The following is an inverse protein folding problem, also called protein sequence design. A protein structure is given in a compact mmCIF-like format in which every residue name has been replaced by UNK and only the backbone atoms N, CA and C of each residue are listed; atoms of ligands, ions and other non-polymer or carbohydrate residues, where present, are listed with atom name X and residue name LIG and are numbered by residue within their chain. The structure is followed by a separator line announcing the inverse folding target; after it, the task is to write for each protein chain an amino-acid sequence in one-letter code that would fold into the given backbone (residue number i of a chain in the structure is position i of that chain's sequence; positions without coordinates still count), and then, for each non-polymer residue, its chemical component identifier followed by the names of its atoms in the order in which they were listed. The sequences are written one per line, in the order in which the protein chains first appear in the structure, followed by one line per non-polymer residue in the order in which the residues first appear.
data_IF_620420684654
#
_entry.id   IF_620420684654
#
_cell.length_a   1.000
_cell.length_b   1.000
_cell.length_c   1.000
_cell.angle_alpha   90.00
_cell.angle_beta   90.00
_cell.angle_gamma   90.00
#
_symmetry.space_group_name_H-M   'P 1'
#
loop_
_entity.id
_entity.type
_entity.pdbx_description
1 polymer ?
#
# COMPACT_ATOMS: atom_id res chain seq x y z
N UNK A 1 -6.63 -0.99 -8.26
CA UNK A 1 -7.69 -1.31 -8.94
C UNK A 1 -8.65 -0.64 -10.52
N UNK A 2 -8.97 0.79 -9.58
CA UNK A 2 -9.48 1.63 -10.68
C UNK A 2 -8.83 3.22 -10.45
N UNK A 3 -9.30 3.71 -11.31
CA UNK A 3 -8.42 5.33 -11.78
C UNK A 3 -9.39 5.78 -12.15
N UNK A 4 -10.33 6.78 -10.77
CA UNK A 4 -11.62 7.39 -10.66
C UNK A 4 -11.42 8.48 -11.90
N UNK A 5 -10.06 9.63 -11.56
CA UNK A 5 -10.02 10.88 -12.06
C UNK A 5 -8.37 11.00 -12.04
N UNK A 6 -8.48 12.76 -12.55
CA UNK A 6 -7.05 12.99 -12.45
C UNK A 6 -6.21 12.21 -10.73
N UNK A 7 -6.92 12.44 -9.84
CA UNK A 7 -6.48 12.80 -8.71
C UNK A 7 -6.68 11.92 -8.13
N UNK A 8 -7.65 10.76 -8.13
CA UNK A 8 -8.12 9.47 -7.31
C UNK A 8 -7.74 8.51 -7.85
N UNK A 9 -7.51 7.30 -6.97
CA UNK A 9 -7.48 6.01 -7.68
C UNK A 9 -7.85 5.56 -5.61
N UNK A 10 -8.49 3.94 -6.30
CA UNK A 10 -9.00 3.22 -6.09
C UNK A 10 -7.81 1.81 -5.14
N UNK A 11 -7.28 1.47 -4.18
CA UNK A 11 -6.35 0.48 -4.32
C UNK A 11 -7.11 -0.31 -3.81
N UNK A 12 -6.42 -2.49 -4.00
CA UNK A 12 -7.01 -3.26 -2.95
C UNK A 12 -6.44 -3.72 -2.21
N UNK A 13 -6.65 -2.57 -0.89
CA UNK A 13 -6.26 -2.89 0.31
C UNK A 13 -7.50 -2.44 1.19
N UNK A 14 -7.43 -2.76 2.46
CA UNK A 14 -8.57 -2.06 3.22
C UNK A 14 -9.04 -2.30 4.90
N UNK A 15 -9.57 -2.14 5.40
CA UNK A 15 -9.32 -2.46 6.81
C UNK A 15 -9.39 -3.83 7.27
N UNK A 16 -9.40 -4.51 6.28
CA UNK A 16 -9.46 -6.43 6.53
C UNK A 16 -7.89 -6.46 6.22
N UNK A 17 -7.25 -5.54 5.68
CA UNK A 17 -5.41 -5.88 5.42
C UNK A 17 -4.71 -5.30 6.27
N UNK A 18 -5.31 -3.98 7.37
CA UNK A 18 -4.01 -3.27 7.86
C UNK A 18 -5.42 -2.61 9.16
N UNK A 19 -4.63 -2.57 10.24
CA UNK A 19 -5.35 -1.32 11.23
C UNK A 19 -4.86 0.00 10.79
N UNK A 20 -5.37 0.89 11.42
CA UNK A 20 -5.44 2.63 10.72
C UNK A 20 -5.46 3.40 11.98
N UNK A 21 -5.87 2.78 13.08
CA UNK A 21 -5.69 3.68 14.40
C UNK A 21 -5.07 4.94 14.69
N UNK A 22 -3.62 4.55 14.34
CA UNK A 22 -2.17 5.43 14.55
C UNK A 22 -2.44 6.11 12.93
N UNK A 23 -3.11 6.33 12.06
CA UNK A 23 -3.47 7.27 10.76
C UNK A 23 -3.13 5.98 9.79
N UNK A 24 -3.67 6.74 8.38
CA UNK A 24 -4.00 5.39 7.36
C UNK A 24 -2.07 4.95 6.74
N UNK A 25 -1.71 4.06 6.30
CA UNK A 25 -1.13 3.25 5.26
C UNK A 25 -0.29 4.83 4.70
N UNK A 26 0.97 4.79 4.39
CA UNK A 26 1.47 5.63 3.45
C UNK A 26 2.63 5.22 2.77
N UNK A 27 2.27 6.19 1.36
CA UNK A 27 2.74 5.40 0.27
C UNK A 27 4.22 5.56 -0.07
N UNK A 28 4.92 4.68 -0.14
CA UNK A 28 6.27 4.48 -0.08
C UNK A 28 7.17 4.44 -1.48
N UNK A 29 5.90 3.44 -2.97
CA UNK A 29 6.94 3.13 -3.96
C UNK A 29 5.55 2.71 -5.08
N UNK A 30 5.94 2.81 -6.06
CA UNK A 30 5.32 2.61 -7.06
C UNK A 30 5.84 1.52 -7.94
N UNK A 31 5.71 0.35 -8.23
CA UNK A 31 6.23 -0.87 -8.88
C UNK A 31 5.17 -0.42 -10.38
N UNK A 32 5.95 -1.00 -11.50
CA UNK A 32 4.72 -0.96 -12.79
C UNK A 32 5.29 -2.32 -13.51
N UNK A 33 4.12 -2.98 -13.71
CA UNK A 33 5.04 -4.80 -14.42
C UNK A 33 6.41 -5.30 -13.62
N UNK A 34 6.13 -5.38 -12.66
CA UNK A 34 7.06 -5.88 -11.52
C UNK A 34 8.23 -4.93 -11.55
N UNK A 35 8.42 -3.55 -11.84
CA UNK A 35 10.05 -2.74 -12.04
C UNK A 35 9.47 -1.49 -10.91
N UNK A 36 10.20 -0.81 -10.29
CA UNK A 36 10.34 0.29 -9.80
C UNK A 36 10.01 1.11 -10.54
N UNK A 37 9.36 1.90 -10.83
CA UNK A 37 8.63 3.02 -11.25
C UNK A 37 8.83 4.31 -10.25
N UNK A 38 8.60 4.99 -9.60
CA UNK A 38 8.65 5.85 -8.40
C UNK A 38 8.97 5.37 -7.17
N UNK A 39 10.14 6.11 -6.63
CA UNK A 39 10.34 6.25 -5.08
C UNK A 39 9.44 7.56 -4.40
N UNK A 40 8.47 7.37 -3.35
CA UNK A 40 8.28 8.65 -3.00
C UNK A 40 8.62 8.40 -1.57
N UNK A 41 8.49 9.72 -1.40
CA UNK A 41 9.04 10.16 -0.22
C UNK A 41 8.08 11.00 0.89
N UNK A 42 7.65 10.56 2.35
CA UNK A 42 6.37 10.91 2.88
C UNK A 42 6.39 12.00 2.82
N UNK A 43 6.99 13.24 3.02
CA UNK A 43 7.56 14.44 3.29
C UNK A 43 6.92 15.47 1.86
N UNK A 44 6.87 14.43 0.77
CA UNK A 44 6.42 15.81 -0.39
C UNK A 44 5.07 15.84 -0.30
N UNK A 45 3.74 15.14 0.14
CA UNK A 45 2.91 15.34 0.25
C UNK A 45 2.27 14.93 -1.71
N UNK A 46 3.22 14.14 -2.24
CA UNK A 46 2.50 13.56 -3.67
C UNK A 46 1.51 13.07 -3.26
N UNK A 47 1.13 11.92 -2.56
CA UNK A 47 0.87 10.73 -2.16
C UNK A 47 -0.35 10.15 -0.72
N UNK A 48 -1.40 10.41 -0.90
CA UNK A 48 -2.20 10.25 0.24
C UNK A 48 -3.15 9.37 0.53
N UNK A 49 -3.07 7.95 1.05
CA UNK A 49 -4.65 7.73 1.31
C UNK A 49 -5.18 8.46 2.40
N UNK A 50 -6.83 8.77 2.11
CA UNK A 50 -7.05 9.85 2.65
C UNK A 50 -8.67 8.95 3.31
N UNK A 51 -9.13 7.85 2.70
CA UNK A 51 -9.96 7.19 3.54
C UNK A 51 -9.79 5.49 3.34
N UNK A 52 -10.48 4.96 3.87
CA UNK A 52 -10.11 3.41 3.83
C UNK A 52 -11.71 2.91 4.10
N UNK A 53 -12.18 1.78 3.26
CA UNK A 53 -13.15 1.09 3.40
C UNK A 53 -12.80 -0.30 4.09
N UNK A 54 -13.80 -1.46 4.43
CA UNK A 54 -13.20 -2.81 4.49
C UNK A 54 -12.46 -3.45 3.48
N UNK A 55 -12.43 -3.26 1.87
CA UNK A 55 -11.85 -3.74 1.32
C UNK A 55 -10.84 -3.32 -0.16
N UNK A 56 -11.09 -1.53 0.55
CA UNK A 56 -10.48 -0.59 -0.33
C UNK A 56 -10.15 1.06 0.25
N UNK A 57 -9.06 1.33 -0.21
CA UNK A 57 -8.46 2.19 0.00
C UNK A 57 -8.06 3.38 -0.72
N UNK A 58 -8.64 4.72 -0.90
CA UNK A 58 -8.60 5.62 -1.58
C UNK A 58 -7.39 6.53 -1.47
N UNK A 59 -6.93 6.47 -2.44
CA UNK A 59 -5.79 6.88 -2.51
C UNK A 59 -5.76 8.61 -3.42
N UNK A 60 -5.03 9.95 -2.83
CA UNK A 60 -4.71 10.83 -3.81
C UNK A 60 -3.78 10.91 -4.10
N UNK A 61 -3.38 11.52 -5.38
CA UNK A 61 -2.47 12.06 -5.71
C UNK A 61 -2.04 12.98 -6.44
N UNK A 62 -1.06 13.99 -6.61
CA UNK A 62 -1.21 15.57 -7.17
C UNK A 62 -1.63 15.09 -8.77
N UNK A 63 -1.95 15.93 -9.68
CA UNK A 63 -2.14 15.73 -10.78
C UNK A 63 -1.16 15.30 -11.91
N UNK A 64 0.07 15.41 -11.47
CA UNK A 64 1.54 15.63 -12.31
C UNK A 64 2.13 13.99 -11.95
N UNK A 65 1.09 12.97 -11.13
CA UNK A 65 1.75 12.04 -11.45
C UNK A 65 0.91 10.84 -12.22
N UNK A 66 2.00 9.98 -12.90
CA UNK A 66 1.13 9.21 -13.36
C UNK A 66 1.03 7.87 -13.08
N UNK A 67 0.01 7.98 -12.16
CA UNK A 67 -1.09 6.90 -11.75
C UNK A 67 -2.24 5.49 -12.76
N UNK A 68 -1.48 4.62 -12.81
CA UNK A 68 -1.88 3.47 -13.59
C UNK A 68 -2.74 2.47 -13.32
N UNK A 69 -3.76 1.74 -13.85
CA UNK A 69 -4.76 0.83 -13.46
C UNK A 69 -3.57 -0.49 -13.46
N UNK A 70 -3.61 -1.35 -12.42
CA UNK A 70 -2.17 -2.59 -12.38
C UNK A 70 -1.01 -2.42 -11.74
N UNK A 71 -0.95 -0.71 -11.74
CA UNK A 71 0.75 -0.39 -10.99
C UNK A 71 0.34 -1.09 -8.66
N UNK A 72 1.37 -1.32 -8.49
CA UNK A 72 1.23 -1.88 -7.18
C UNK A 72 2.09 -0.58 -6.37
N UNK A 73 1.31 -0.14 -5.35
CA UNK A 73 1.62 0.53 -4.49
C UNK A 73 2.33 -0.17 -2.96
N UNK A 74 3.69 0.21 -2.67
CA UNK A 74 4.05 -0.08 -1.08
C UNK A 74 3.11 0.50 -0.51
N UNK A 75 2.71 0.34 0.81
CA UNK A 75 2.31 1.37 1.68
C UNK A 75 3.18 0.70 3.03
N UNK A 76 3.57 1.31 3.60
CA UNK A 76 4.26 1.36 5.12
C UNK A 76 2.85 1.56 6.34
N UNK A 77 2.77 0.92 6.88
CA UNK A 77 1.91 0.55 7.87
C UNK A 77 2.87 1.03 9.09
N UNK A 78 1.43 2.05 9.57
CA UNK A 78 2.47 2.97 10.66
C UNK A 78 2.10 1.69 12.27
N UNK A 79 1.37 1.18 12.26
CA UNK A 79 1.11 0.36 13.65
C UNK A 79 1.73 -1.05 13.06
N UNK A 80 2.56 -1.64 12.61
CA UNK A 80 2.49 -3.09 12.22
C UNK A 80 2.35 -4.15 13.59
N UNK A 81 2.76 -3.92 14.72
CA UNK A 81 2.50 -5.28 15.64
C UNK A 81 0.65 -5.50 15.92
N UNK A 82 -0.07 -4.51 15.66
CA UNK A 82 -1.65 -4.85 15.32
C UNK A 82 -2.22 -4.85 14.43
N UNK A 83 -1.45 -5.29 13.26
CA UNK A 83 -1.83 -5.45 11.84
C UNK A 83 -1.21 -7.08 11.73
N UNK A 84 -0.50 -7.43 12.31
CA UNK A 84 0.04 -8.80 12.49
C UNK A 84 -1.51 -10.09 12.31
N UNK A 85 -2.40 -9.14 13.15
CA UNK A 85 -3.24 -10.30 13.27
C UNK A 85 -4.42 -10.63 12.10
N UNK A 86 -4.40 -9.47 11.26
CA UNK A 86 -5.20 -9.24 10.05
C UNK A 86 -4.87 -10.52 8.70
N UNK A 87 -3.45 -11.26 9.49
CA UNK A 87 -2.94 -11.98 7.85
C UNK A 87 -2.26 -13.54 9.04
N UNK A 88 -2.70 -14.32 8.13
CA UNK A 88 -2.76 -15.75 8.35
C UNK A 88 -1.22 -16.06 8.15
N UNK A 89 -0.51 -15.53 7.35
CA UNK A 89 0.70 -15.57 6.37
C UNK A 89 1.51 -14.69 5.93
N UNK A 90 2.94 -14.55 6.12
CA UNK A 90 3.31 -13.44 5.76
C UNK A 90 4.57 -14.06 4.95
N UNK A 91 5.05 -13.16 4.18
CA UNK A 91 6.76 -13.72 3.27
C UNK A 91 7.65 -12.96 3.79
N UNK A 92 8.48 -13.66 4.13
CA UNK A 92 9.72 -12.97 4.21
C UNK A 92 10.56 -12.39 3.01
N UNK A 93 11.31 -11.18 2.48
CA UNK A 93 12.21 -11.45 1.14
C UNK A 93 13.29 -10.53 1.46
N UNK A 94 14.07 -11.00 0.42
CA UNK A 94 15.04 -10.11 0.42
C UNK A 94 14.87 -8.90 -0.26
N UNK A 95 16.66 -8.58 -0.40
CA UNK A 95 16.62 -6.69 -1.00
C UNK A 95 16.18 -6.88 -2.18
N UNK A 96 16.08 -7.65 -2.86
CA UNK A 96 15.60 -8.08 -4.59
C UNK A 96 14.14 -8.89 -4.28
N UNK A 97 13.62 -8.51 -3.58
CA UNK A 97 11.74 -9.08 -3.71
C UNK A 97 11.94 -10.43 -3.88
N UNK A 98 13.04 -11.46 -3.76
CA UNK A 98 12.74 -12.75 -3.71
C UNK A 98 11.74 -13.57 -1.89
N UNK A 99 11.15 -14.16 -2.53
CA UNK A 99 10.60 -14.89 -1.23
C UNK A 99 12.01 -15.38 -0.72
N UNK A 100 11.76 -15.00 0.59
CA UNK A 100 13.22 -16.12 0.98
C UNK A 100 12.66 -17.41 2.68
N UNK A 101 11.35 -16.85 3.15
CA UNK A 101 10.63 -17.87 3.56
C UNK A 101 9.24 -17.96 3.86
N UNK A 102 8.65 -17.90 4.30
CA UNK A 102 6.79 -17.94 4.93
C UNK A 102 6.42 -18.03 6.50
N UNK A 103 6.14 -17.52 6.59
CA UNK A 103 5.95 -16.78 8.40
C UNK A 103 4.12 -17.00 8.29
N UNK A 104 3.80 -18.44 9.14
CA UNK A 104 2.20 -18.54 9.48
C UNK A 104 1.83 -18.10 11.33
N UNK A 105 0.86 -17.27 10.93
CA UNK A 105 0.49 -16.79 12.24
C UNK A 105 -0.48 -17.29 13.02
N UNK A 106 -0.95 -17.29 14.26
CA UNK A 106 -1.56 -17.90 15.41
C UNK A 106 -2.55 -16.82 16.11
N UNK A 107 -3.24 -16.64 15.04
CA UNK A 107 -4.21 -15.65 15.97
C UNK A 107 -5.88 -15.98 16.50
#
# INVERSE_FOLDING_TARGET
ISKQNSNRAILNFGKRDVHYDRGYPIPLSIYRKGKLFQKIHPKQNKYQVYKMSDHHAFLYFKNDQDIRIGDLIKLGVTHPCVTIDKWDFFYMIDEKYNIKEGLKTFF
#
